data_IF_901079594678
#
_entry.id   IF_901079594678
#
_cell.length_a   1.000
_cell.length_b   1.000
_cell.length_c   1.000
_cell.angle_alpha   90.00
_cell.angle_beta   90.00
_cell.angle_gamma   90.00
#
_symmetry.space_group_name_H-M   'P 1'
#
loop_
_entity.id
_entity.type
_entity.pdbx_description
1 polymer ?
#
# COMPACT_ATOMS: atom_id res chain seq x y z
N UNK A 1 -32.99 -4.95 11.78
CA UNK A 1 -33.03 -5.14 10.21
C UNK A 1 -31.25 -5.28 9.80
N UNK A 2 -30.63 -6.56 9.94
CA UNK A 2 -29.52 -7.14 9.96
C UNK A 2 -29.21 -7.01 8.46
N UNK A 3 -28.38 -5.74 7.42
CA UNK A 3 -28.17 -5.48 6.57
C UNK A 3 -27.17 -6.01 6.29
N UNK A 4 -27.14 -6.95 4.93
CA UNK A 4 -26.03 -8.22 4.67
C UNK A 4 -24.74 -7.47 4.12
N UNK A 5 -24.00 -7.41 5.39
CA UNK A 5 -22.56 -6.69 4.35
C UNK A 5 -22.22 -7.54 3.42
N UNK A 6 -22.24 -7.29 2.35
CA UNK A 6 -21.49 -7.19 1.28
C UNK A 6 -20.06 -7.98 1.47
N UNK A 7 -19.95 -9.21 1.16
CA UNK A 7 -18.20 -9.20 1.48
C UNK A 7 -17.73 -8.08 0.83
N UNK A 8 -16.20 -7.78 1.60
CA UNK A 8 -15.52 -6.98 1.49
C UNK A 8 -14.81 -7.09 0.09
N UNK A 9 -14.33 -8.60 0.19
CA UNK A 9 -13.84 -9.47 -0.51
C UNK A 9 -13.63 -9.73 -1.61
N UNK A 10 -13.16 -10.06 -2.53
CA UNK A 10 -13.71 -10.32 -4.00
C UNK A 10 -12.06 -11.41 -4.59
N UNK A 11 -13.03 -12.61 -4.22
CA UNK A 11 -11.66 -13.97 -3.97
C UNK A 11 -11.27 -14.11 -5.34
N UNK A 12 -12.02 -13.63 -6.13
CA UNK A 12 -11.42 -14.16 -7.58
C UNK A 12 -10.06 -13.52 -7.96
N UNK A 13 -10.15 -12.35 -7.13
CA UNK A 13 -8.54 -11.75 -7.54
C UNK A 13 -7.44 -11.51 -6.21
N UNK A 14 -7.63 -12.74 -5.70
CA UNK A 14 -7.00 -13.10 -4.78
C UNK A 14 -5.88 -13.75 -5.17
N UNK A 15 -4.52 -13.01 -5.44
CA UNK A 15 -3.15 -13.39 -6.03
C UNK A 15 -2.07 -13.57 -5.39
N UNK A 16 -1.11 -14.55 -5.14
CA UNK A 16 0.33 -14.85 -4.47
C UNK A 16 1.23 -14.02 -5.75
N UNK A 17 2.06 -13.18 -4.79
CA UNK A 17 3.47 -12.75 -5.73
C UNK A 17 4.23 -13.14 -5.22
N UNK A 18 4.47 -14.07 -4.48
CA UNK A 18 5.59 -14.05 -4.09
C UNK A 18 6.82 -14.85 -4.74
N UNK A 19 8.08 -14.84 -4.70
CA UNK A 19 8.80 -14.91 -5.67
C UNK A 19 9.17 -16.28 -6.04
N UNK A 20 8.84 -17.24 -5.83
CA UNK A 20 8.09 -18.61 -6.23
C UNK A 20 7.29 -18.84 -6.94
N UNK A 21 6.31 -18.58 -6.55
CA UNK A 21 5.18 -17.78 -7.44
C UNK A 21 4.86 -17.38 -8.59
N UNK A 22 6.01 -15.90 -8.45
CA UNK A 22 6.15 -14.69 -9.81
C UNK A 22 7.00 -15.83 -10.59
N UNK A 23 7.81 -16.58 -10.14
CA UNK A 23 9.43 -17.28 -10.76
C UNK A 23 8.32 -18.17 -11.68
N UNK A 24 7.78 -19.27 -11.09
CA UNK A 24 6.91 -20.37 -11.54
C UNK A 24 5.95 -19.47 -12.69
N UNK A 25 5.39 -18.42 -12.83
CA UNK A 25 4.77 -17.89 -13.99
C UNK A 25 5.00 -17.18 -15.18
N UNK A 26 6.45 -16.65 -14.90
CA UNK A 26 7.53 -15.97 -15.86
C UNK A 26 7.07 -15.04 -15.90
N UNK A 27 6.39 -14.04 -14.72
CA UNK A 27 5.64 -12.81 -15.29
C UNK A 27 6.56 -11.51 -15.23
N UNK A 28 6.07 -11.10 -16.39
CA UNK A 28 6.90 -9.22 -16.22
C UNK A 28 6.71 -8.68 -14.76
N UNK A 29 7.77 -7.95 -14.48
CA UNK A 29 8.11 -7.30 -12.99
C UNK A 29 7.46 -5.60 -13.25
N UNK A 30 7.03 -5.62 -14.27
CA UNK A 30 6.43 -4.22 -14.42
C UNK A 30 5.08 -3.90 -15.57
N UNK A 31 4.30 -3.09 -15.59
CA UNK A 31 3.20 -3.19 -16.87
C UNK A 31 2.86 -1.89 -17.22
N UNK A 32 2.74 -1.65 -17.75
CA UNK A 32 2.59 -0.47 -18.29
C UNK A 32 0.27 -0.53 -18.65
N UNK A 33 -0.15 0.69 -17.58
CA UNK A 33 -2.13 0.95 -17.70
C UNK A 33 -1.82 2.36 -17.82
N UNK A 34 -3.72 2.41 -18.01
CA UNK A 34 -3.83 4.19 -17.46
C UNK A 34 -3.91 4.64 -19.20
N UNK A 35 -4.76 6.04 -19.12
CA UNK A 35 -4.92 6.94 -20.23
C UNK A 35 -4.40 8.02 -20.17
N UNK A 36 -3.47 9.07 -19.86
CA UNK A 36 -2.36 8.48 -20.72
C UNK A 36 -1.52 6.78 -20.07
N UNK A 37 -0.28 6.26 -20.79
CA UNK A 37 -0.16 4.91 -20.09
C UNK A 37 0.96 4.97 -19.17
N UNK A 38 1.23 4.78 -18.42
CA UNK A 38 1.64 4.53 -17.10
C UNK A 38 2.20 3.66 -16.54
N UNK A 39 3.69 3.12 -16.42
CA UNK A 39 4.43 1.65 -16.03
C UNK A 39 3.84 1.46 -14.23
N UNK A 40 3.66 0.63 -13.44
CA UNK A 40 4.06 0.61 -12.42
C UNK A 40 4.52 -0.98 -11.96
N UNK A 41 5.22 -1.39 -11.06
CA UNK A 41 5.70 -2.66 -10.72
C UNK A 41 4.93 -3.62 -10.11
N UNK A 42 4.99 -4.58 -10.39
CA UNK A 42 4.11 -5.46 -10.06
C UNK A 42 4.44 -6.01 -8.13
N UNK A 43 3.66 -6.33 -7.52
CA UNK A 43 4.31 -6.29 -6.41
C UNK A 43 4.87 -7.91 -5.88
N UNK A 44 5.99 -8.29 -6.25
CA UNK A 44 6.79 -9.54 -5.95
C UNK A 44 6.80 -9.12 -4.56
N UNK A 45 6.93 -10.38 -4.16
CA UNK A 45 7.35 -10.56 -2.70
C UNK A 45 6.11 -10.35 -1.72
N UNK A 46 4.93 -10.29 -2.38
CA UNK A 46 3.43 -9.81 -1.47
C UNK A 46 2.47 -10.87 -2.00
N UNK A 47 1.16 -11.24 -0.69
CA UNK A 47 0.22 -11.29 -1.36
C UNK A 47 -1.06 -10.88 -1.85
N UNK A 48 -2.04 -10.42 -2.45
CA UNK A 48 -3.07 -9.46 -2.79
C UNK A 48 -4.21 -10.27 -1.92
N UNK A 49 -4.80 -10.01 -1.30
CA UNK A 49 -5.98 -9.91 -1.16
C UNK A 49 -7.36 -9.12 -2.07
N UNK A 50 -7.85 -9.40 -3.11
CA UNK A 50 -8.83 -8.47 -3.88
C UNK A 50 -9.82 -7.80 -2.83
N UNK A 51 -10.28 -6.62 -3.31
CA UNK A 51 -11.45 -5.76 -2.75
C UNK A 51 -12.21 -5.78 -3.82
N UNK A 52 -13.02 -6.02 -3.22
CA UNK A 52 -14.62 -5.88 -4.10
C UNK A 52 -15.08 -4.62 -4.77
N UNK A 53 -15.27 -4.54 -6.01
CA UNK A 53 -15.16 -3.03 -6.25
C UNK A 53 -16.74 -2.66 -7.10
N UNK A 54 -17.34 -2.02 -7.17
CA UNK A 54 -18.60 -1.43 -7.63
C UNK A 54 -18.65 -1.57 -8.64
N UNK A 55 -19.35 -1.99 -9.46
CA UNK A 55 -19.42 -1.60 -11.16
C UNK A 55 -19.43 -0.63 -11.26
N UNK A 56 -19.69 0.59 -10.89
CA UNK A 56 -19.54 1.90 -11.47
C UNK A 56 -17.71 1.83 -11.93
N UNK A 57 -16.90 1.52 -11.16
CA UNK A 57 -15.71 1.60 -11.32
C UNK A 57 -14.69 0.75 -12.15
N UNK A 58 -15.39 -0.40 -12.66
CA UNK A 58 -14.74 -1.58 -13.84
C UNK A 58 -14.69 -0.57 -14.72
N UNK A 59 -14.85 0.18 -15.23
CA UNK A 59 -14.10 0.89 -15.88
C UNK A 59 -13.77 1.70 -16.59
N UNK A 60 -12.84 1.51 -15.11
CA UNK A 60 -11.80 2.62 -14.55
C UNK A 60 -10.47 2.00 -14.93
N UNK A 61 -10.61 0.31 -14.70
CA UNK A 61 -9.37 -0.37 -14.70
C UNK A 61 -8.45 -0.11 -15.75
N UNK A 62 -8.92 0.03 -17.31
CA UNK A 62 -8.40 0.22 -18.40
C UNK A 62 -7.63 1.60 -18.33
N UNK A 63 -8.50 2.71 -17.81
CA UNK A 63 -8.47 4.02 -17.98
C UNK A 63 -7.33 4.77 -16.67
N UNK A 64 -7.81 4.07 -15.10
CA UNK A 64 -6.89 4.75 -14.37
C UNK A 64 -5.19 4.46 -14.62
N UNK A 65 -4.23 4.42 -13.59
CA UNK A 65 -3.04 4.21 -13.45
C UNK A 65 -3.41 3.50 -11.88
N UNK A 66 -2.12 2.88 -11.91
CA UNK A 66 -1.78 2.05 -10.35
C UNK A 66 -1.01 2.29 -9.74
N UNK A 67 -1.19 2.41 -8.48
CA UNK A 67 -0.13 2.71 -7.62
C UNK A 67 -0.14 2.19 -6.27
N UNK A 68 0.22 2.10 -5.31
CA UNK A 68 0.58 1.67 -4.23
C UNK A 68 0.45 2.72 -3.00
N UNK A 69 -0.36 2.32 -1.75
CA UNK A 69 -0.15 3.26 -0.82
C UNK A 69 0.50 2.50 0.97
N UNK A 70 1.60 2.50 1.18
CA UNK A 70 2.10 1.83 2.12
C UNK A 70 1.33 2.42 3.96
N UNK A 71 0.88 1.40 4.62
CA UNK A 71 0.12 1.67 6.00
C UNK A 71 0.59 1.04 7.07
N UNK A 72 -0.03 1.28 8.27
CA UNK A 72 0.28 0.51 9.11
C UNK A 72 -0.98 -0.28 9.38
N UNK A 73 -0.58 -1.48 10.25
CA UNK A 73 -1.84 -2.55 10.16
C UNK A 73 -3.00 -2.14 10.94
N UNK A 74 -2.84 -1.66 11.75
CA UNK A 74 -3.79 -0.90 12.80
C UNK A 74 -4.50 -0.16 11.85
N UNK A 75 -4.33 0.69 10.72
CA UNK A 75 -4.92 1.30 10.20
C UNK A 75 -6.15 0.43 8.98
N UNK A 76 -5.77 -0.42 8.77
CA UNK A 76 -6.38 -1.23 7.76
C UNK A 76 -7.71 -1.49 7.58
N UNK A 77 -8.11 -1.87 9.37
CA UNK A 77 -9.63 -2.04 9.43
C UNK A 77 -10.52 -0.23 8.99
N UNK A 78 -9.92 0.26 9.35
CA UNK A 78 -10.71 1.86 9.30
C UNK A 78 -11.02 2.20 7.81
N UNK A 79 -9.76 1.77 7.14
CA UNK A 79 -9.93 2.31 5.67
C UNK A 79 -10.57 1.51 4.84
N UNK A 80 -10.53 -0.06 5.18
CA UNK A 80 -11.79 -0.36 4.55
C UNK A 80 -13.10 -0.21 4.99
N UNK A 81 -13.39 -0.29 6.44
CA UNK A 81 -14.63 0.46 6.81
C UNK A 81 -15.21 1.67 6.52
N UNK A 82 -14.35 2.88 6.40
CA UNK A 82 -14.66 4.27 5.10
C UNK A 82 -14.65 3.73 3.65
N UNK A 83 -13.70 3.03 2.97
CA UNK A 83 -13.60 2.19 1.55
C UNK A 83 -12.80 3.56 0.81
N UNK A 84 -12.10 4.69 1.54
CA UNK A 84 -11.31 5.50 0.94
C UNK A 84 -10.11 5.37 1.54
N UNK A 85 -8.77 6.49 0.87
CA UNK A 85 -7.58 6.52 1.69
C UNK A 85 -8.48 8.20 2.48
N UNK A 86 -7.79 8.28 3.49
CA UNK A 86 -8.21 9.74 4.38
C UNK A 86 -6.70 10.44 4.23
N UNK A 87 -6.66 11.59 4.29
CA UNK A 87 -5.93 12.93 4.94
C UNK A 87 -5.80 12.96 5.92
N UNK A 88 -4.21 13.43 6.39
CA UNK A 88 -4.31 13.65 7.68
C UNK A 88 -5.34 15.15 8.17
N UNK A 89 -5.51 15.28 9.06
CA UNK A 89 -6.64 16.15 9.94
C UNK A 89 -7.75 15.85 9.23
N UNK A 90 -8.14 14.46 8.61
CA UNK A 90 -9.28 14.61 8.43
C UNK A 90 -10.61 14.23 9.48
N UNK A 91 -11.80 14.88 9.93
CA UNK A 91 -12.46 13.65 10.35
C UNK A 91 -13.69 12.78 10.20
N UNK A 92 -13.48 11.90 10.33
CA UNK A 92 -14.01 10.64 9.75
C UNK A 92 -15.62 10.32 10.12
N UNK A 93 -16.43 9.66 9.62
CA UNK A 93 -18.12 9.43 10.17
C UNK A 93 -17.81 8.62 11.01
N UNK A 94 -18.28 9.23 12.14
CA UNK A 94 -18.26 9.02 13.73
C UNK A 94 -17.56 10.07 14.98
N UNK A 95 -16.59 10.95 14.06
CA UNK A 95 -16.21 12.19 14.71
C UNK A 95 -14.63 11.99 15.60
N UNK A 96 -13.96 10.97 14.88
CA UNK A 96 -12.83 10.78 15.24
C UNK A 96 -11.93 11.33 14.64
N UNK A 97 -11.01 12.29 15.04
CA UNK A 97 -10.16 13.05 13.95
C UNK A 97 -8.76 12.01 14.21
N UNK A 98 -8.00 12.15 12.49
CA UNK A 98 -6.86 11.63 11.98
C UNK A 98 -5.98 12.09 12.45
N UNK A 99 -5.43 11.98 13.75
CA UNK A 99 -3.80 12.79 13.58
C UNK A 99 -3.05 12.74 12.98
N UNK A 100 -2.29 13.40 12.66
CA UNK A 100 -1.00 13.73 12.01
C UNK A 100 0.35 13.37 13.09
N UNK A 101 0.75 12.58 11.98
CA UNK A 101 1.90 11.56 12.82
C UNK A 101 3.25 12.28 13.43
N UNK A 102 3.30 12.27 14.61
CA UNK A 102 4.66 12.92 15.19
C UNK A 102 5.96 13.00 14.08
N UNK A 103 5.61 11.72 13.34
CA UNK A 103 7.09 11.68 12.50
C UNK A 103 7.26 12.46 11.43
N UNK A 104 5.99 12.82 10.92
CA UNK A 104 5.76 13.30 9.77
C UNK A 104 5.69 15.14 9.75
N UNK A 105 6.15 15.63 8.75
CA UNK A 105 5.68 17.16 8.63
C UNK A 105 4.14 17.28 9.03
N UNK A 106 4.15 17.79 9.75
CA UNK A 106 2.49 18.45 10.36
C UNK A 106 2.19 19.69 10.28
N UNK A 107 1.27 20.51 10.08
CA UNK A 107 0.78 22.06 9.98
C UNK A 107 2.13 23.09 10.64
N UNK A 108 2.59 23.00 12.01
CA UNK A 108 3.42 23.69 12.57
C UNK A 108 5.02 23.12 12.46
N UNK A 109 5.24 22.13 11.60
CA UNK A 109 6.62 21.27 11.33
C UNK A 109 6.56 21.79 9.82
N UNK A 110 5.69 21.74 8.84
CA UNK A 110 6.30 21.45 7.51
C UNK A 110 7.22 22.55 6.95
N UNK A 111 7.96 22.13 5.80
CA UNK A 111 8.99 23.01 4.73
C UNK A 111 7.56 24.26 4.56
N UNK A 112 7.94 25.55 3.76
CA UNK A 112 7.12 26.66 3.58
C UNK A 112 6.73 25.96 1.84
N UNK A 113 5.65 26.19 2.40
CA UNK A 113 5.08 25.23 0.34
C UNK A 113 4.38 23.69 0.42
N UNK A 114 4.71 22.74 1.66
CA UNK A 114 4.61 21.47 1.35
C UNK A 114 3.14 21.75 2.21
N UNK A 115 2.25 20.87 1.47
CA UNK A 115 0.78 20.31 2.18
C UNK A 115 0.77 19.32 3.29
N UNK A 116 0.28 19.32 4.55
CA UNK A 116 0.17 17.81 4.82
C UNK A 116 -1.81 16.97 4.29
N UNK A 117 -1.89 17.93 3.93
CA UNK A 117 -3.48 17.10 3.82
C UNK A 117 -3.51 16.47 2.24
N UNK A 118 -2.41 15.79 1.98
CA UNK A 118 -2.24 14.68 0.95
C UNK A 118 -2.09 13.59 0.72
N UNK A 119 -2.86 12.51 -0.05
CA UNK A 119 -2.39 11.24 0.02
C UNK A 119 -1.47 10.85 -1.18
N UNK A 120 -0.47 10.25 -0.45
CA UNK A 120 0.84 9.86 -0.77
C UNK A 120 0.43 8.39 -1.82
N UNK A 121 0.68 7.82 -3.00
CA UNK A 121 1.17 6.82 -3.58
C UNK A 121 2.55 6.68 -3.98
N UNK A 122 2.61 5.32 -4.81
CA UNK A 122 3.49 5.27 -5.73
C UNK A 122 3.84 4.66 -6.78
N UNK A 123 3.96 4.87 -8.00
CA UNK A 123 3.90 3.69 -8.87
C UNK A 123 4.63 2.06 -8.57
N UNK A 124 5.49 2.11 -7.43
CA UNK A 124 6.25 1.37 -7.04
C UNK A 124 5.94 0.69 -5.80
N UNK A 125 5.53 -0.40 -5.50
CA UNK A 125 5.78 -1.24 -4.15
C UNK A 125 6.92 -1.20 -3.57
N UNK A 126 8.11 -1.35 -3.88
CA UNK A 126 9.45 -1.73 -2.86
C UNK A 126 9.60 0.06 -2.29
N UNK A 127 9.00 0.61 -3.03
CA UNK A 127 9.05 1.97 -2.66
C UNK A 127 7.63 2.49 -1.78
N UNK A 128 6.82 1.98 -2.08
CA UNK A 128 5.52 2.16 -1.12
C UNK A 128 5.52 1.48 0.29
N UNK A 129 6.41 0.32 0.02
CA UNK A 129 6.58 -0.36 0.79
C UNK A 129 7.58 -0.88 1.90
N UNK A 130 8.16 0.58 1.98
CA UNK A 130 9.07 0.87 2.91
C UNK A 130 8.98 0.84 3.87
N UNK A 131 9.84 0.78 4.84
CA UNK A 131 9.36 0.15 6.60
C UNK A 131 9.05 1.61 6.94
N UNK A 132 9.25 2.92 6.60
CA UNK A 132 8.90 3.81 7.07
C UNK A 132 6.98 4.60 6.64
N UNK A 133 6.60 3.84 5.44
CA UNK A 133 4.99 3.91 4.86
C UNK A 133 4.49 2.36 5.37
N UNK A 134 5.24 1.61 5.40
CA UNK A 134 4.65 0.14 5.46
C UNK A 134 5.51 -0.58 7.03
N UNK A 135 5.07 0.18 7.84
CA UNK A 135 6.01 -0.19 9.56
C UNK A 135 5.68 -1.61 9.55
N UNK A 136 6.69 -2.48 9.77
CA UNK A 136 6.72 -3.50 10.15
C UNK A 136 5.64 -4.07 11.57
N UNK A 137 4.97 -4.94 11.28
CA UNK A 137 4.83 -5.10 12.82
C UNK A 137 4.39 -7.22 12.99
N UNK A 138 4.93 -7.30 14.03
CA UNK A 138 4.77 -8.97 14.41
C UNK A 138 3.66 -9.22 14.28
N UNK A 139 3.84 -10.29 13.89
CA UNK A 139 2.51 -11.20 13.84
C UNK A 139 3.34 -12.82 14.06
N UNK A 140 2.22 -13.64 15.06
CA UNK A 140 2.67 -15.02 15.42
C UNK A 140 1.58 -15.97 14.83
N UNK A 141 2.27 -16.80 14.24
CA UNK A 141 1.04 -17.96 13.26
C UNK A 141 0.79 -18.85 14.96
N UNK A 142 -0.42 -18.62 15.33
CA UNK A 142 -0.93 -19.23 16.62
C UNK A 142 -1.19 -20.65 15.72
N UNK A 143 -1.31 -20.76 14.72
CA UNK A 143 -2.18 -22.71 14.41
C UNK A 143 -1.22 -23.76 13.97
N UNK A 144 0.18 -23.42 12.97
CA UNK A 144 0.80 -24.35 12.72
C UNK A 144 2.43 -24.27 13.41
N UNK A 145 2.79 -23.18 13.69
CA UNK A 145 4.43 -23.36 13.54
C UNK A 145 4.98 -22.29 15.03
N UNK A 146 4.16 -21.73 15.61
CA UNK A 146 4.40 -20.27 16.63
C UNK A 146 5.51 -19.50 15.68
N UNK A 147 5.35 -19.68 14.77
CA UNK A 147 7.14 -18.50 13.74
C UNK A 147 6.13 -17.10 13.90
N UNK A 148 7.38 -16.53 14.02
CA UNK A 148 7.33 -15.25 14.15
C UNK A 148 7.18 -14.38 12.83
N UNK A 149 6.66 -13.85 12.55
CA UNK A 149 6.85 -13.13 11.24
C UNK A 149 7.12 -11.47 11.26
N UNK A 150 7.56 -10.65 10.80
CA UNK A 150 7.58 -9.34 9.98
C UNK A 150 6.47 -9.05 9.09
N UNK A 151 5.35 -8.26 9.52
CA UNK A 151 4.31 -7.86 8.53
C UNK A 151 4.22 -6.83 7.91
N UNK A 152 3.88 -6.51 6.75
CA UNK A 152 4.00 -5.35 6.12
C UNK A 152 2.99 -5.00 5.45
N UNK A 153 1.99 -4.12 5.51
CA UNK A 153 0.40 -3.76 4.88
C UNK A 153 0.54 -2.62 3.76
N UNK A 154 -0.09 -2.90 2.68
CA UNK A 154 -0.13 -1.25 1.92
C UNK A 154 -1.49 -2.06 0.76
N UNK A 155 -2.07 -0.61 0.80
CA UNK A 155 -3.17 -0.89 -0.28
C UNK A 155 -2.70 -0.31 -1.84
N UNK A 156 -3.31 -1.45 -2.56
CA UNK A 156 -3.25 -1.62 -3.88
C UNK A 156 -4.12 -0.56 -4.88
N UNK A 157 -3.87 0.72 -5.48
CA UNK A 157 -4.91 1.48 -5.99
C UNK A 157 -5.23 1.80 -7.14
N UNK A 158 -6.44 2.26 -7.78
CA UNK A 158 -6.29 3.04 -8.96
C UNK A 158 -5.95 4.28 -8.52
N UNK A 159 -5.61 5.33 -9.06
CA UNK A 159 -5.51 6.56 -9.17
C UNK A 159 -5.92 7.51 -10.49
N UNK A 160 -6.28 8.65 -10.71
CA UNK A 160 -7.33 9.11 -11.62
C UNK A 160 -5.78 10.05 -12.37
N UNK A 161 -5.74 9.56 -13.42
CA UNK A 161 -4.94 10.72 -14.56
C UNK A 161 -5.24 12.12 -13.98
N UNK A 162 -3.98 12.60 -14.00
CA UNK A 162 -4.56 14.36 -13.89
C UNK A 162 -4.57 14.54 -12.47
N UNK A 163 -4.82 13.67 -11.89
CA UNK A 163 -5.38 13.95 -10.51
C UNK A 163 -4.33 14.27 -9.64
N UNK A 164 -3.24 13.94 -9.81
CA UNK A 164 -1.81 13.63 -8.78
C UNK A 164 -0.50 14.65 -9.79
N UNK A 165 0.12 14.67 -8.77
CA UNK A 165 1.71 15.36 -8.94
C UNK A 165 2.35 14.09 -8.73
N UNK A 166 3.94 14.72 -9.63
CA UNK A 166 4.63 13.84 -9.86
C UNK A 166 6.07 13.99 -8.75
N UNK A 167 6.35 13.76 -7.64
CA UNK A 167 7.59 14.10 -7.00
C UNK A 167 8.75 13.10 -6.63
N UNK A 168 9.37 13.68 -5.92
CA UNK A 168 10.83 13.10 -5.65
C UNK A 168 10.33 12.19 -4.05
N UNK A 169 11.11 10.94 -4.01
CA UNK A 169 10.97 10.19 -2.86
C UNK A 169 11.35 11.19 -1.69
N UNK A 170 10.16 10.95 -0.26
CA UNK A 170 10.78 11.77 0.35
C UNK A 170 11.42 11.13 1.70
N UNK A 171 11.56 9.93 1.36
CA UNK A 171 12.74 8.88 1.91
C UNK A 171 13.95 9.27 1.58
N UNK A 172 14.90 9.86 2.29
CA UNK A 172 16.54 9.70 1.89
C UNK A 172 17.06 8.87 2.07
N UNK A 173 17.68 7.91 0.61
CA UNK A 173 18.27 7.05 0.82
C UNK A 173 19.29 7.01 0.00
N UNK A 174 20.30 6.68 -0.43
CA UNK A 174 21.88 6.51 -1.47
C UNK A 174 21.88 5.73 -2.65
N UNK A 175 20.58 4.87 -2.16
CA UNK A 175 20.37 3.77 -3.18
C UNK A 175 18.82 4.24 -3.64
N UNK A 176 19.48 3.42 -5.52
CA UNK A 176 17.83 3.61 -6.32
C UNK A 176 16.78 2.33 -5.84
N UNK A 177 15.30 3.13 -4.98
CA UNK A 177 14.21 2.31 -4.43
C UNK A 177 13.77 0.89 -5.62
N UNK A 178 13.48 1.68 -6.58
CA UNK A 178 13.33 0.78 -7.99
C UNK A 178 13.90 0.70 -9.30
N UNK A 179 14.42 -0.22 -9.72
CA UNK A 179 15.39 -0.09 -10.89
C UNK A 179 14.59 0.79 -12.18
N UNK A 180 12.93 0.74 -12.22
CA UNK A 180 12.35 1.10 -13.27
C UNK A 180 12.36 2.49 -13.04
N UNK A 181 11.97 3.23 -11.39
CA UNK A 181 11.93 4.30 -11.56
C UNK A 181 12.75 5.54 -11.08
N UNK A 182 13.22 6.20 -11.39
CA UNK A 182 13.96 7.25 -10.70
C UNK A 182 13.03 7.69 -9.13
N UNK A 183 14.22 7.78 -8.18
CA UNK A 183 14.20 8.76 -7.13
C UNK A 183 13.40 10.08 -7.22
N UNK A 184 13.66 10.37 -8.24
CA UNK A 184 12.25 11.80 -8.91
C UNK A 184 11.39 12.03 -9.40
N UNK A 185 11.00 11.06 -9.49
CA UNK A 185 9.62 10.97 -9.73
C UNK A 185 8.67 9.58 -9.24
N UNK A 186 9.43 9.14 -8.18
CA UNK A 186 8.85 7.48 -7.46
C UNK A 186 7.64 7.77 -6.66
N UNK A 187 7.43 9.18 -5.98
CA UNK A 187 6.50 9.37 -5.11
C UNK A 187 5.70 10.46 -5.87
N UNK A 188 4.06 10.26 -5.84
CA UNK A 188 2.76 10.33 -6.48
C UNK A 188 2.31 11.15 -5.44
N UNK A 189 1.48 12.58 -5.55
CA UNK A 189 0.66 12.80 -4.39
C UNK A 189 -0.76 14.18 -4.71
N UNK A 190 -1.41 13.76 -4.08
CA UNK A 190 -3.09 13.89 -4.49
C UNK A 190 -3.77 14.38 -3.26
N UNK A 191 -4.11 15.87 -3.74
CA UNK A 191 -5.33 16.51 -2.84
C UNK A 191 -6.70 16.04 -3.25
N UNK A 192 -6.93 15.39 -4.45
CA UNK A 192 -8.23 15.06 -4.88
C UNK A 192 -8.97 14.02 -4.06
N UNK A 193 -9.93 14.40 -3.42
CA UNK A 193 -10.95 13.46 -3.20
C UNK A 193 -11.62 12.42 -3.89
N UNK A 194 -11.78 11.14 -4.03
CA UNK A 194 -12.87 10.26 -4.94
C UNK A 194 -11.25 10.12 -6.17
N UNK A 195 -10.75 10.78 -6.08
CA UNK A 195 -9.80 10.38 -6.90
C UNK A 195 -8.45 9.02 -6.91
N UNK A 196 -8.91 8.37 -5.89
CA UNK A 196 -8.20 7.28 -5.85
C UNK A 196 -9.18 5.68 -5.53
N UNK A 197 -9.14 4.62 -5.62
CA UNK A 197 -9.97 3.71 -5.61
C UNK A 197 -8.79 2.73 -5.58
N UNK A 198 -9.57 2.31 -4.11
CA UNK A 198 -8.61 0.96 -3.50
C UNK A 198 -9.46 -0.44 -3.96
N UNK A 199 -8.62 -1.52 -4.58
CA UNK A 199 -8.82 -2.66 -5.23
C UNK A 199 -7.95 -4.10 -4.72
N UNK A 200 -7.13 -4.18 -3.74
CA UNK A 200 -5.88 -4.67 -3.47
C UNK A 200 -5.50 -4.30 -1.73
N UNK A 201 -5.58 -5.36 -1.17
CA UNK A 201 -4.74 -5.36 0.27
C UNK A 201 -3.83 -6.20 0.23
N UNK A 202 -2.75 -5.95 -0.01
CA UNK A 202 -0.72 -6.18 -0.03
C UNK A 202 -0.97 -6.87 1.43
N UNK A 203 -0.36 -7.89 1.41
CA UNK A 203 0.58 -7.92 3.17
C UNK A 203 1.54 -9.04 2.76
N UNK A 204 2.65 -8.59 3.26
CA UNK A 204 4.25 -9.40 2.98
C UNK A 204 4.48 -9.82 4.68
N UNK A 205 4.61 -10.86 4.81
CA UNK A 205 5.00 -11.84 5.55
C UNK A 205 7.17 -12.29 4.90
N UNK A 206 7.61 -11.62 6.21
CA UNK A 206 9.24 -12.49 6.16
C UNK A 206 8.83 -12.87 7.78
N UNK A 207 9.96 -13.78 7.85
CA UNK A 207 10.27 -14.42 9.22
C UNK A 207 11.45 -13.72 9.80
N UNK A 208 11.22 -13.71 11.03
CA UNK A 208 11.66 -12.90 12.28
C UNK A 208 12.97 -13.85 12.24
N UNK A 209 13.91 -12.95 11.99
CA UNK A 209 15.26 -13.41 12.59
C UNK A 209 15.67 -14.03 13.85
N UNK A 210 14.85 -13.21 14.58
CA UNK A 210 14.91 -13.50 16.17
C UNK A 210 15.15 -15.14 16.46
N UNK A 211 14.33 -15.81 15.91
CA UNK A 211 14.40 -17.42 15.96
C UNK A 211 16.03 -18.22 15.99
N UNK A 212 16.37 -17.65 14.88
CA UNK A 212 17.57 -18.24 14.55
C UNK A 212 18.35 -18.74 15.94
N UNK A 213 18.48 -17.73 16.97
CA UNK A 213 19.37 -18.27 17.95
C UNK A 213 18.92 -19.09 18.79
N UNK A 214 17.61 -19.26 18.93
CA UNK A 214 17.53 -20.24 20.15
C UNK A 214 17.55 -21.33 19.50
N UNK A 215 17.62 -21.99 18.67
CA UNK A 215 18.23 -23.39 18.28
C UNK A 215 19.19 -23.84 18.22
N UNK A 216 20.45 -22.48 17.86
CA UNK A 216 22.04 -22.65 17.99
C UNK A 216 22.43 -22.61 19.42
N UNK A 217 21.71 -22.62 20.70
CA UNK A 217 22.09 -22.95 21.73
C UNK A 217 22.25 -24.19 22.56
N UNK A 218 21.03 -25.09 22.15
CA UNK A 218 20.93 -26.57 22.70
C UNK A 218 21.51 -27.84 21.54
N UNK A 219 22.75 -27.34 20.50
CA UNK A 219 23.55 -28.51 20.02
C UNK A 219 24.83 -28.86 20.78
#
# INVERSE_FOLDING_TARGET
MCVHVESTWDEQWHQCFCSDCHAVKQDDNYYTRGEPPKEYGIPVGWYRSGIQVVERVKPRFSKWHRGFHGTRADRVAKILDIGELVMPGDTIRGGDKIAERPEHFDEDWKPEGFNTRQIFVSPSIRYAGHHSYATPTKYVDEEESKTVYNSQVAFQVLIAPGSYEVGKATVEEDHCFDPRFSNQEIEWATEQRGSIVLYGLLVKLEESKEQRQISNQTA
#
